data_IF_037054318045
#
_entry.id   IF_037054318045
#
_cell.length_a   1.000
_cell.length_b   1.000
_cell.length_c   1.000
_cell.angle_alpha   90.00
_cell.angle_beta   90.00
_cell.angle_gamma   90.00
#
_symmetry.space_group_name_H-M   'P 1'
#
loop_
_entity.id
_entity.type
_entity.pdbx_description
1 polymer ?
#
# COMPACT_ATOMS: atom_id res chain seq x y z
N UNK A 1 13.82 -6.31 0.49
CA UNK A 1 13.72 -4.61 0.41
C UNK A 1 14.83 -4.50 1.47
N UNK A 2 15.99 -3.88 1.62
CA UNK A 2 16.67 -3.66 2.89
C UNK A 2 16.03 -3.05 4.01
N UNK A 3 15.75 -3.38 5.12
CA UNK A 3 15.31 -2.36 6.55
C UNK A 3 16.40 -1.54 7.01
N UNK A 4 17.33 -1.82 6.16
CA UNK A 4 18.29 -0.66 6.47
C UNK A 4 18.55 0.28 5.58
N UNK A 5 17.98 0.70 4.81
CA UNK A 5 18.02 1.89 3.40
C UNK A 5 17.78 2.88 4.46
N UNK A 6 18.41 3.80 4.36
CA UNK A 6 18.27 5.57 4.51
C UNK A 6 16.25 5.78 4.43
N UNK A 7 15.96 6.59 5.34
CA UNK A 7 14.38 7.51 5.16
C UNK A 7 14.29 7.95 3.48
N UNK A 8 15.33 8.15 2.54
CA UNK A 8 15.42 9.02 1.98
C UNK A 8 15.15 7.78 0.40
N UNK A 9 15.27 6.58 0.54
CA UNK A 9 14.88 5.58 -0.57
C UNK A 9 13.41 4.75 -0.37
N UNK A 10 12.95 4.90 1.08
CA UNK A 10 11.56 4.77 1.21
C UNK A 10 11.07 5.95 2.17
N UNK A 11 9.80 5.93 1.32
CA UNK A 11 8.96 7.23 1.51
C UNK A 11 7.56 7.08 2.26
N UNK A 12 7.52 6.55 3.46
CA UNK A 12 6.53 6.32 4.40
C UNK A 12 5.19 8.08 4.10
N UNK A 13 4.02 7.70 4.42
CA UNK A 13 2.81 8.25 4.34
C UNK A 13 1.93 8.53 5.60
N UNK A 14 2.14 7.48 6.28
CA UNK A 14 1.18 7.15 7.48
C UNK A 14 2.09 6.91 8.51
N UNK A 15 1.17 7.52 9.56
CA UNK A 15 1.84 7.39 11.33
C UNK A 15 1.36 6.01 11.68
N UNK A 16 2.21 5.06 12.19
CA UNK A 16 2.15 3.96 12.14
C UNK A 16 1.37 3.89 14.25
N UNK A 17 0.40 2.85 14.57
CA UNK A 17 0.20 3.20 16.27
C UNK A 17 0.55 2.12 16.89
N UNK A 18 0.92 1.84 18.07
CA UNK A 18 1.87 1.39 19.36
C UNK A 18 0.79 -0.17 19.12
N UNK A 19 -0.35 -0.12 18.97
CA UNK A 19 -1.31 -1.59 19.73
C UNK A 19 -1.16 -2.71 18.34
N UNK A 20 -1.04 -2.08 17.16
CA UNK A 20 -0.96 -2.60 15.96
C UNK A 20 0.49 -3.10 15.80
N UNK A 21 1.33 -2.79 16.61
CA UNK A 21 2.74 -3.05 16.31
C UNK A 21 3.35 -4.51 16.88
N UNK A 22 2.52 -4.46 18.44
CA UNK A 22 2.41 -5.76 19.23
C UNK A 22 2.43 -6.76 18.69
N UNK A 23 0.85 -6.91 18.40
CA UNK A 23 0.60 -8.45 17.90
C UNK A 23 1.29 -8.87 16.58
N UNK A 24 1.40 -8.10 15.86
CA UNK A 24 2.20 -8.22 14.66
C UNK A 24 3.85 -8.46 14.54
N UNK A 25 4.43 -7.83 15.79
CA UNK A 25 5.90 -7.94 15.92
C UNK A 25 5.97 -9.39 16.51
N UNK A 26 4.92 -10.03 17.37
CA UNK A 26 5.40 -11.38 18.27
C UNK A 26 4.71 -12.18 16.85
N UNK A 27 3.95 -11.99 16.77
CA UNK A 27 3.90 -13.30 15.40
C UNK A 27 5.00 -13.23 14.51
N UNK A 28 5.92 -11.84 14.09
CA UNK A 28 7.21 -12.33 13.02
C UNK A 28 7.68 -12.73 13.84
N UNK A 29 7.96 -12.47 15.34
CA UNK A 29 9.07 -13.19 16.53
C UNK A 29 9.00 -14.86 16.41
N UNK A 30 7.32 -15.24 16.51
CA UNK A 30 7.24 -16.70 16.20
C UNK A 30 7.14 -17.36 15.03
N UNK A 31 6.99 -16.98 14.19
CA UNK A 31 7.16 -17.69 12.65
C UNK A 31 8.43 -17.66 11.67
N UNK A 32 8.84 -15.87 12.26
CA UNK A 32 10.36 -16.03 11.36
C UNK A 32 9.93 -15.81 10.07
N UNK A 33 8.45 -15.44 9.74
CA UNK A 33 8.00 -15.38 8.41
C UNK A 33 7.53 -14.28 7.96
N UNK A 34 7.80 -13.69 6.50
CA UNK A 34 6.94 -12.58 6.31
C UNK A 34 5.55 -13.04 5.63
N UNK A 35 4.57 -12.90 6.01
CA UNK A 35 3.48 -13.14 5.93
C UNK A 35 2.51 -12.85 5.17
N UNK A 36 2.54 -11.46 4.76
CA UNK A 36 2.40 -10.33 3.73
C UNK A 36 3.19 -9.42 3.04
N UNK A 37 3.30 -9.50 1.61
CA UNK A 37 4.35 -8.51 1.54
C UNK A 37 3.99 -6.61 2.29
N UNK A 38 4.82 -6.11 1.71
CA UNK A 38 4.59 -4.49 2.11
C UNK A 38 4.34 -3.98 0.70
N UNK A 39 3.41 -3.25 0.25
CA UNK A 39 3.08 -2.48 -0.87
C UNK A 39 3.96 -1.80 -1.34
N UNK A 40 5.29 -1.53 -2.30
CA UNK A 40 5.59 -0.12 -2.35
C UNK A 40 5.66 -0.16 -4.19
N UNK A 41 5.24 1.62 -3.99
CA UNK A 41 5.15 2.05 -5.42
C UNK A 41 6.58 2.82 -6.03
N UNK A 42 7.24 2.08 -7.22
CA UNK A 42 7.99 2.79 -7.28
C UNK A 42 8.12 3.94 -8.51
N UNK A 43 8.82 5.01 -8.14
CA UNK A 43 9.23 5.89 -9.12
C UNK A 43 10.09 5.94 -10.07
N UNK A 44 10.71 4.82 -10.25
CA UNK A 44 12.05 4.40 -11.73
C UNK A 44 11.08 4.25 -12.86
N UNK A 45 10.59 5.16 -13.59
CA UNK A 45 10.44 4.97 -15.29
C UNK A 45 10.66 3.53 -15.77
N UNK A 46 10.28 2.48 -16.15
CA UNK A 46 10.67 1.30 -17.01
C UNK A 46 11.23 0.35 -16.55
N UNK A 47 10.11 0.09 -14.93
CA UNK A 47 10.11 -1.33 -14.09
C UNK A 47 9.27 -1.81 -14.74
N UNK A 48 8.30 -1.44 -15.24
CA UNK A 48 7.27 -2.36 -15.92
C UNK A 48 7.79 -3.13 -17.21
N UNK A 49 7.91 -2.08 -17.99
CA UNK A 49 9.03 -2.99 -19.20
C UNK A 49 9.70 -3.97 -19.03
N UNK A 50 10.97 -3.30 -17.72
CA UNK A 50 11.92 -4.77 -17.53
C UNK A 50 11.23 -6.17 -16.54
N UNK A 51 10.04 -6.31 -16.37
CA UNK A 51 9.43 -6.94 -15.64
C UNK A 51 8.26 -7.88 -16.81
N UNK A 52 8.30 -7.37 -18.38
CA UNK A 52 7.56 -8.03 -19.39
C UNK A 52 8.49 -9.50 -19.71
N UNK A 53 9.47 -9.47 -19.73
CA UNK A 53 9.71 -10.93 -20.08
C UNK A 53 9.15 -11.97 -18.88
N UNK A 54 8.67 -13.18 -19.16
CA UNK A 54 8.51 -14.12 -18.34
C UNK A 54 9.59 -14.74 -17.47
N UNK A 55 9.07 -15.13 -16.11
CA UNK A 55 9.91 -15.77 -15.41
C UNK A 55 9.61 -17.47 -15.28
N UNK A 56 10.25 -17.71 -14.56
CA UNK A 56 9.99 -19.59 -14.55
C UNK A 56 8.24 -19.55 -13.88
N UNK A 57 6.90 -20.11 -14.33
CA UNK A 57 5.78 -20.31 -14.06
C UNK A 57 5.96 -21.18 -12.94
N UNK A 58 5.03 -20.93 -11.95
CA UNK A 58 5.18 -21.49 -10.23
C UNK A 58 3.56 -21.67 -10.40
N UNK A 59 2.46 -21.13 -10.49
CA UNK A 59 1.59 -20.65 -10.48
C UNK A 59 0.61 -20.15 -11.32
N UNK A 60 -0.61 -20.65 -11.43
CA UNK A 60 -1.54 -19.79 -11.88
C UNK A 60 -2.79 -20.13 -11.46
N UNK A 61 -4.28 -18.89 -11.57
CA UNK A 61 -5.22 -19.29 -10.91
C UNK A 61 -6.40 -17.98 -11.76
N UNK A 62 -7.46 -18.70 -12.03
CA UNK A 62 -8.52 -17.15 -12.23
C UNK A 62 -9.83 -17.02 -10.57
N UNK A 63 -9.51 -15.87 -10.26
CA UNK A 63 -10.36 -15.84 -9.09
C UNK A 63 -12.06 -15.18 -9.41
N UNK A 64 -12.77 -15.05 -8.36
CA UNK A 64 -14.08 -15.15 -8.65
C UNK A 64 -14.79 -13.80 -9.71
N UNK A 65 -13.58 -12.82 -9.51
CA UNK A 65 -14.05 -11.99 -10.88
C UNK A 65 -13.93 -11.97 -11.98
N UNK A 66 -12.98 -13.32 -12.20
CA UNK A 66 -12.61 -13.57 -13.55
C UNK A 66 -10.86 -13.16 -13.65
N UNK A 67 -10.26 -12.38 -12.77
CA UNK A 67 -8.76 -12.10 -13.06
C UNK A 67 -8.03 -13.08 -12.74
N UNK A 68 -7.25 -13.14 -13.15
CA UNK A 68 -5.85 -13.87 -13.89
C UNK A 68 -5.20 -13.86 -12.94
N UNK A 69 -4.27 -14.78 -12.04
CA UNK A 69 -3.35 -14.40 -11.21
C UNK A 69 -2.29 -14.98 -11.50
N UNK A 70 -0.87 -14.83 -11.98
CA UNK A 70 -0.09 -15.55 -12.23
C UNK A 70 1.41 -15.02 -11.17
N UNK A 71 2.03 -16.33 -11.16
CA UNK A 71 3.43 -16.33 -10.04
C UNK A 71 4.06 -16.98 -10.83
N UNK A 72 5.23 -15.78 -11.14
CA UNK A 72 6.32 -16.15 -11.62
C UNK A 72 7.51 -16.01 -10.58
N UNK A 73 9.25 -16.95 -11.38
CA UNK A 73 10.43 -17.06 -10.37
C UNK A 73 11.15 -16.22 -12.14
N UNK A 74 11.76 -15.18 -11.38
CA UNK A 74 13.00 -14.85 -11.78
C UNK A 74 14.63 -14.92 -11.27
N UNK A 75 14.96 -16.14 -11.71
CA UNK A 75 16.36 -16.94 -10.73
C UNK A 75 17.82 -16.67 -11.85
N UNK A 76 17.84 -15.81 -12.96
CA UNK A 76 18.85 -15.22 -13.62
C UNK A 76 18.90 -14.40 -12.80
N UNK A 77 20.55 -14.00 -12.18
CA UNK A 77 20.96 -13.37 -11.57
C UNK A 77 21.55 -12.26 -12.21
N UNK A 78 21.58 -12.59 -13.65
CA UNK A 78 21.87 -10.78 -14.46
C UNK A 78 20.56 -9.95 -14.56
N UNK A 79 19.76 -10.44 -14.77
CA UNK A 79 18.13 -9.98 -14.67
C UNK A 79 17.62 -9.24 -13.74
N UNK A 80 17.67 -10.07 -12.50
CA UNK A 80 17.80 -9.55 -10.75
C UNK A 80 18.44 -8.62 -10.70
N UNK A 81 19.70 -8.83 -11.04
CA UNK A 81 20.74 -7.51 -11.11
C UNK A 81 20.17 -6.26 -11.92
N UNK A 82 19.71 -6.76 -12.97
CA UNK A 82 19.03 -5.43 -13.23
C UNK A 82 17.64 -4.67 -13.17
N UNK A 83 16.89 -5.48 -12.60
CA UNK A 83 16.01 -5.19 -11.86
C UNK A 83 16.07 -4.56 -10.26
N UNK A 84 16.79 -4.67 -9.96
CA UNK A 84 17.49 -4.09 -7.90
C UNK A 84 17.81 -3.12 -8.48
N UNK A 85 18.86 -3.16 -9.51
CA UNK A 85 19.21 -1.36 -10.10
C UNK A 85 18.56 -0.34 -10.22
N UNK A 86 17.37 -0.86 -11.08
CA UNK A 86 16.56 -0.36 -11.68
C UNK A 86 15.56 0.39 -10.67
N UNK A 87 15.18 -0.32 -9.92
CA UNK A 87 14.36 0.14 -8.17
C UNK A 87 15.05 0.64 -7.59
N UNK A 88 16.14 0.56 -7.17
CA UNK A 88 17.81 1.21 -6.76
C UNK A 88 17.46 3.09 -6.80
N UNK A 89 17.22 3.37 -8.52
CA UNK A 89 17.82 4.66 -8.74
C UNK A 89 16.85 5.92 -8.57
N UNK A 90 15.52 5.19 -7.93
CA UNK A 90 14.82 6.49 -7.32
C UNK A 90 13.88 5.97 -6.10
N UNK A 91 13.29 6.65 -4.97
CA UNK A 91 12.61 6.72 -4.50
C UNK A 91 11.47 5.77 -4.25
N UNK A 92 11.16 4.47 -3.06
CA UNK A 92 10.29 3.69 -3.60
C UNK A 92 8.86 4.49 -2.50
N UNK A 93 7.58 4.49 -2.74
CA UNK A 93 6.75 4.70 -1.85
C UNK A 93 5.98 3.81 -1.18
N UNK A 94 5.45 3.69 0.04
CA UNK A 94 5.04 2.71 0.75
C UNK A 94 3.18 3.18 0.02
N UNK A 95 2.83 2.12 -0.60
CA UNK A 95 1.62 2.26 -0.95
C UNK A 95 0.51 1.77 0.23
N UNK A 96 0.99 0.66 0.83
CA UNK A 96 0.59 -0.27 2.27
C UNK A 96 1.44 -0.76 2.83
N UNK A 97 1.32 -1.45 3.98
CA UNK A 97 2.59 -2.49 4.94
C UNK A 97 2.99 -1.12 5.63
N UNK A 98 2.90 0.37 6.07
CA UNK A 98 3.53 0.68 6.64
C UNK A 98 3.54 0.24 8.07
N UNK A 99 2.98 -0.24 8.98
CA UNK A 99 2.90 -1.54 9.70
C UNK A 99 3.82 -2.25 9.76
N UNK A 100 3.92 -3.03 8.55
CA UNK A 100 4.45 -4.56 8.37
C UNK A 100 6.24 -3.55 8.13
N UNK A 101 6.52 -3.16 7.91
CA UNK A 101 7.78 -2.01 7.83
C UNK A 101 8.17 -1.85 9.12
N UNK A 102 7.94 -0.93 9.51
CA UNK A 102 8.14 -0.61 11.15
C UNK A 102 8.62 -1.92 11.82
N UNK A 103 7.77 -2.75 11.81
CA UNK A 103 7.65 -4.20 12.67
C UNK A 103 9.14 -4.76 11.93
N UNK A 104 9.13 -5.30 10.81
CA UNK A 104 10.05 -5.41 10.37
C UNK A 104 12.00 -4.68 10.71
N UNK A 105 11.69 -3.44 10.59
CA UNK A 105 12.91 -2.43 11.36
C UNK A 105 13.38 -3.23 12.71
N UNK A 106 11.75 -2.86 13.48
CA UNK A 106 12.04 -3.55 15.12
C UNK A 106 12.67 -5.00 15.19
N UNK A 107 12.28 -6.13 14.60
CA UNK A 107 12.38 -7.27 14.34
C UNK A 107 13.95 -7.27 13.99
N UNK A 108 14.86 -6.18 12.98
CA UNK A 108 16.06 -6.66 12.60
C UNK A 108 16.70 -5.98 13.58
N UNK A 109 16.56 -4.90 14.35
CA UNK A 109 17.04 -4.43 15.45
C UNK A 109 17.31 -5.55 16.58
N UNK A 110 16.17 -6.29 16.97
CA UNK A 110 16.13 -7.11 17.98
C UNK A 110 16.96 -8.44 17.48
N UNK A 111 17.60 -8.67 16.26
CA UNK A 111 18.15 -9.61 15.54
C UNK A 111 19.18 -9.65 14.58
N UNK A 112 20.41 -8.80 15.13
CA UNK A 112 20.76 -8.07 14.43
C UNK A 112 22.23 -8.92 13.90
N UNK A 113 22.24 -10.65 14.52
CA UNK A 113 22.89 -11.24 14.13
C UNK A 113 22.53 -12.39 12.65
N UNK A 114 20.87 -11.87 12.64
CA UNK A 114 20.06 -12.67 11.72
C UNK A 114 19.86 -12.25 10.86
N UNK A 115 20.68 -12.40 9.17
CA UNK A 115 21.19 -12.01 8.25
C UNK A 115 19.65 -11.76 7.55
N UNK A 116 18.67 -12.45 7.72
CA UNK A 116 17.41 -12.61 7.00
C UNK A 116 16.57 -11.50 7.39
N UNK A 117 16.66 -11.31 8.87
CA UNK A 117 16.09 -10.25 9.02
C UNK A 117 16.65 -8.52 8.74
N UNK A 118 18.05 -8.91 7.74
CA UNK A 118 17.81 -7.15 7.00
C UNK A 118 17.04 -6.98 5.83
N UNK A 119 16.03 -7.85 5.73
CA UNK A 119 15.19 -7.49 4.22
C UNK A 119 14.11 -7.94 5.06
N UNK A 120 13.15 -7.50 4.40
CA UNK A 120 11.72 -7.87 4.36
C UNK A 120 10.77 -7.63 2.79
N UNK A 121 9.48 -9.19 2.71
CA UNK A 121 8.74 -9.09 1.37
C UNK A 121 8.20 -7.78 0.85
N UNK A 122 8.68 -7.52 -0.39
CA UNK A 122 7.76 -6.35 -1.17
C UNK A 122 7.08 -6.79 -1.73
N UNK A 123 6.10 -6.43 -2.16
CA UNK A 123 5.46 -6.44 -4.00
C UNK A 123 5.64 -4.65 -4.30
N UNK A 124 6.54 -4.64 -5.31
CA UNK A 124 6.44 -3.20 -6.08
C UNK A 124 6.34 -3.50 -7.48
N UNK A 125 5.70 -2.27 -7.92
CA UNK A 125 5.10 -2.18 -9.00
C UNK A 125 5.81 -0.68 -9.45
N UNK A 126 5.32 -0.05 -10.64
CA UNK A 126 5.92 1.02 -11.06
C UNK A 126 4.60 2.26 -10.76
N UNK A 127 4.65 3.51 -10.71
CA UNK A 127 3.88 4.63 -10.20
C UNK A 127 3.43 4.86 -11.29
N UNK A 128 2.71 4.25 -12.01
CA UNK A 128 1.73 4.72 -13.57
C UNK A 128 0.22 4.11 -12.83
N UNK A 129 -0.25 5.18 -14.23
CA UNK A 129 -1.82 5.03 -14.07
C UNK A 129 -2.75 4.08 -14.26
N UNK A 130 -1.73 3.46 -15.22
CA UNK A 130 -2.29 1.80 -15.94
C UNK A 130 -2.26 0.48 -14.72
N UNK A 131 -1.31 1.13 -13.90
CA UNK A 131 -0.89 -0.19 -12.78
C UNK A 131 -1.52 0.21 -10.97
N UNK A 132 -2.38 1.39 -11.72
CA UNK A 132 -3.01 1.91 -9.81
C UNK A 132 -4.39 1.99 -10.07
N UNK A 133 -5.56 1.41 -9.59
CA UNK A 133 -6.94 1.71 -9.19
C UNK A 133 -6.91 2.61 -8.09
N UNK A 134 -7.27 3.52 -7.64
CA UNK A 134 -7.33 4.42 -6.43
C UNK A 134 -9.00 4.30 -5.82
N UNK A 135 -9.49 3.87 -5.35
CA UNK A 135 -11.00 3.95 -4.61
C UNK A 135 -11.21 4.60 -3.77
N UNK A 136 -12.07 5.16 -3.45
CA UNK A 136 -12.59 6.12 -1.97
C UNK A 136 -12.51 5.50 -1.07
N UNK A 137 -12.32 5.46 0.14
CA UNK A 137 -12.59 4.95 1.55
C UNK A 137 -13.46 5.47 1.84
N UNK A 138 -14.70 4.71 2.19
CA UNK A 138 -15.96 5.52 2.98
C UNK A 138 -15.47 5.23 4.65
N UNK A 139 -15.99 6.23 5.31
CA UNK A 139 -15.76 6.13 6.86
C UNK A 139 -17.03 6.08 7.66
N UNK A 140 -17.11 5.22 8.32
CA UNK A 140 -18.63 5.04 9.19
C UNK A 140 -17.92 6.49 10.81
N UNK A 141 -18.42 6.63 11.30
CA UNK A 141 -18.77 7.50 12.40
C UNK A 141 -19.74 7.38 13.11
N UNK A 142 -19.90 6.99 14.35
CA UNK A 142 -20.66 6.77 15.72
C UNK A 142 -20.68 7.82 16.53
N UNK A 143 -21.63 8.34 17.18
CA UNK A 143 -21.51 9.09 18.18
C UNK A 143 -21.14 10.59 18.31
N UNK A 144 -21.35 10.81 16.86
CA UNK A 144 -21.11 12.29 16.16
C UNK A 144 -22.19 13.19 16.04
N UNK A 145 -22.61 14.18 17.19
CA UNK A 145 -23.31 15.20 17.07
C UNK A 145 -23.35 15.78 15.65
N UNK A 146 -24.61 15.88 14.90
CA UNK A 146 -24.73 15.92 13.16
C UNK A 146 -24.83 17.74 13.57
N UNK A 147 -24.90 18.37 14.12
CA UNK A 147 -24.82 19.88 13.79
C UNK A 147 -23.34 20.55 14.54
N UNK A 148 -22.91 19.79 15.45
CA UNK A 148 -21.42 20.01 15.65
C UNK A 148 -20.56 19.94 14.36
N UNK A 149 -20.60 18.34 13.56
CA UNK A 149 -19.65 18.60 12.30
C UNK A 149 -20.11 18.94 11.34
N UNK A 150 -21.56 19.22 11.03
CA UNK A 150 -21.80 20.12 10.16
C UNK A 150 -20.98 21.79 10.59
N UNK A 151 -21.28 22.15 11.70
CA UNK A 151 -20.26 23.43 11.79
C UNK A 151 -18.77 23.52 11.95
N UNK A 152 -18.37 22.19 11.76
CA UNK A 152 -16.80 22.14 11.72
C UNK A 152 -16.49 22.33 10.33
N UNK A 153 -17.37 21.02 9.11
CA UNK A 153 -16.98 21.28 7.81
C UNK A 153 -17.05 22.60 7.35
N UNK A 154 -18.13 23.38 7.77
CA UNK A 154 -18.15 24.83 6.74
C UNK A 154 -17.34 25.78 6.97
N UNK A 155 -16.43 25.50 7.85
CA UNK A 155 -14.79 25.89 7.85
C UNK A 155 -13.94 25.77 6.58
N UNK A 156 -14.29 24.75 6.07
CA UNK A 156 -13.38 23.79 4.82
C UNK A 156 -13.86 23.66 3.48
N UNK A 157 -15.20 23.39 3.82
CA UNK A 157 -16.27 22.60 2.72
C UNK A 157 -17.38 23.73 2.57
N UNK A 158 -17.90 24.18 1.02
CA UNK A 158 -19.31 24.68 1.03
C UNK A 158 -20.02 23.48 0.72
N UNK A 159 -20.97 23.55 1.60
CA UNK A 159 -22.11 22.35 2.39
C UNK A 159 -23.27 22.67 1.21
N UNK A 160 -23.96 21.77 0.48
CA UNK A 160 -25.29 21.92 0.27
C UNK A 160 -25.82 20.45 -0.28
N UNK A 161 -27.15 20.77 0.14
CA UNK A 161 -28.13 19.34 0.31
C UNK A 161 -28.43 18.67 -0.86
N UNK A 162 -28.05 17.13 -0.87
CA UNK A 162 -28.40 16.03 -1.73
C UNK A 162 -29.72 15.47 -1.68
N UNK A 163 -30.29 15.56 -2.56
CA UNK A 163 -31.54 14.36 -2.72
C UNK A 163 -31.92 13.40 -3.08
N UNK A 164 -30.86 12.94 -3.81
CA UNK A 164 -30.16 11.50 -3.85
C UNK A 164 -28.97 11.35 -3.83
N UNK A 165 -28.58 10.16 -3.60
CA UNK A 165 -27.23 9.55 -3.44
C UNK A 165 -27.56 8.90 -4.82
N UNK A 166 -26.72 9.06 -6.37
CA UNK A 166 -26.97 8.21 -7.47
C UNK A 166 -25.44 7.60 -8.04
N UNK A 167 -24.90 6.76 -8.12
CA UNK A 167 -24.29 6.07 -8.76
C UNK A 167 -23.11 7.11 -9.95
N UNK A 168 -24.19 7.74 -10.71
CA UNK A 168 -23.88 8.75 -11.34
C UNK A 168 -22.74 10.03 -10.56
N UNK A 169 -23.56 10.02 -9.46
CA UNK A 169 -23.17 11.50 -8.45
C UNK A 169 -21.83 11.26 -7.75
N UNK A 170 -21.82 9.58 -7.29
CA UNK A 170 -20.40 8.96 -7.07
C UNK A 170 -19.23 8.59 -7.74
N UNK A 171 -19.83 8.44 -8.89
CA UNK A 171 -18.66 8.77 -9.96
C UNK A 171 -18.02 9.88 -10.31
N UNK A 172 -18.89 10.91 -10.05
CA UNK A 172 -18.09 12.18 -10.51
C UNK A 172 -17.69 12.87 -8.93
N UNK A 173 -17.82 12.51 -8.28
CA UNK A 173 -17.42 12.83 -6.76
C UNK A 173 -15.87 13.26 -6.93
N UNK A 174 -15.06 12.32 -7.59
CA UNK A 174 -13.81 12.24 -7.59
C UNK A 174 -13.17 13.74 -8.38
N UNK A 175 -14.04 13.25 -9.21
CA UNK A 175 -14.03 14.65 -10.54
C UNK A 175 -14.11 16.02 -9.78
N UNK A 176 -15.03 16.82 -9.40
CA UNK A 176 -15.68 17.47 -9.06
C UNK A 176 -15.27 17.82 -7.72
N UNK A 177 -14.03 17.33 -6.76
CA UNK A 177 -13.24 17.19 -5.36
C UNK A 177 -14.86 17.02 -4.46
N UNK A 178 -15.72 16.47 -4.55
CA UNK A 178 -16.98 16.49 -3.69
C UNK A 178 -16.69 15.44 -2.80
N UNK A 179 -17.05 15.67 -1.71
CA UNK A 179 -17.34 14.68 -0.45
C UNK A 179 -18.94 14.46 0.09
N UNK A 180 -19.19 13.18 0.08
CA UNK A 180 -20.61 13.50 0.53
C UNK A 180 -20.69 12.50 1.96
N UNK A 181 -21.91 13.41 2.91
CA UNK A 181 -21.76 12.90 3.94
C UNK A 181 -23.37 12.31 4.03
N UNK A 182 -23.60 11.38 4.58
CA UNK A 182 -25.07 10.49 4.79
C UNK A 182 -24.73 10.48 6.48
N UNK A 183 -26.07 11.47 7.39
CA UNK A 183 -26.61 10.94 8.57
C UNK A 183 -27.43 10.20 8.17
N UNK A 184 -27.53 9.35 9.45
CA UNK A 184 -28.85 8.90 9.44
C UNK A 184 -29.78 9.79 10.48
N UNK A 185 -31.27 9.65 9.47
CA UNK A 185 -32.71 10.08 10.23
C UNK A 185 -32.83 10.08 11.55
#
# INVERSE_FOLDING_TARGET
>A
VSTGTSFHELLPHEQTTPKAKTDRLDLTRATQANLSPIWGLSLTPQLSTALVEPGELLGAFTDENGVQHIVERVSNRARCAVISKLIAQHPVVIADGHHRYAISRTYRDENPQLAAAKSTLCYINELIDEQLSVAAIHRLYSDIEHDSLIGQLEKFFEISDLSNLTPAIIAKMSQDNHLVFIAAS
#
